data_IF_336645947616
#
_entry.id   IF_336645947616
#
_cell.length_a   1.000
_cell.length_b   1.000
_cell.length_c   1.000
_cell.angle_alpha   90.00
_cell.angle_beta   90.00
_cell.angle_gamma   90.00
#
_symmetry.space_group_name_H-M   'P 1'
#
loop_
_entity.id
_entity.type
_entity.pdbx_description
1 polymer ?
#
# COMPACT_ATOMS: atom_id res chain seq x y z
N UNK A 1 -5.20 -13.98 9.24
CA UNK A 1 -5.80 -13.08 8.71
C UNK A 1 -7.31 -12.33 9.81
N UNK A 2 -6.46 -11.25 9.62
CA UNK A 2 -7.78 -10.52 10.72
C UNK A 2 -8.95 -10.05 10.40
N UNK A 3 -9.63 -10.10 11.05
CA UNK A 3 -11.24 -10.16 10.85
C UNK A 3 -11.59 -8.44 10.95
N UNK A 4 -11.91 -7.91 9.50
CA UNK A 4 -12.25 -6.31 9.84
C UNK A 4 -13.71 -6.47 10.71
N UNK A 5 -13.65 -5.38 11.37
CA UNK A 5 -14.71 -4.83 12.17
C UNK A 5 -15.95 -4.08 11.50
N UNK A 6 -16.98 -4.19 11.94
CA UNK A 6 -18.03 -3.18 11.35
C UNK A 6 -18.05 -2.09 10.34
N UNK A 7 -16.67 -0.74 11.35
CA UNK A 7 -16.53 0.64 11.13
C UNK A 7 -15.24 0.57 10.67
N UNK A 8 -14.46 -0.89 10.07
CA UNK A 8 -12.90 -0.59 9.28
C UNK A 8 -13.36 -0.60 7.61
N UNK A 9 -13.26 0.12 7.32
CA UNK A 9 -13.13 1.04 5.45
C UNK A 9 -11.95 0.46 5.19
N UNK A 10 -12.35 -0.23 4.61
CA UNK A 10 -11.02 -0.65 3.14
C UNK A 10 -10.74 -0.01 2.09
N UNK A 11 -9.87 0.15 1.38
CA UNK A 11 -8.91 1.23 0.26
C UNK A 11 -9.31 -0.20 -0.64
N UNK A 12 -9.85 0.05 -1.98
CA UNK A 12 -10.33 -1.27 -3.07
C UNK A 12 -9.22 -0.52 -4.23
N UNK A 13 -8.54 -1.32 -4.46
CA UNK A 13 -7.27 -0.86 -5.14
C UNK A 13 -7.21 -2.17 -6.20
N UNK A 14 -7.05 -1.34 -7.80
CA UNK A 14 -7.06 -2.90 -9.08
C UNK A 14 -5.17 -2.85 -8.92
N UNK A 15 -3.97 -3.49 -8.21
CA UNK A 15 -2.88 -3.48 -8.74
C UNK A 15 -2.65 -4.28 -9.90
N UNK A 16 -2.03 -4.11 -11.00
CA UNK A 16 -1.73 -5.20 -11.99
C UNK A 16 -0.60 -4.96 -12.71
N UNK A 17 -0.12 -5.71 -13.59
CA UNK A 17 0.66 -5.80 -14.85
C UNK A 17 2.48 -5.64 -13.83
N UNK A 18 3.31 -4.66 -14.10
CA UNK A 18 4.27 -4.73 -13.84
C UNK A 18 5.01 -4.50 -12.32
N UNK A 19 3.58 -3.22 -11.75
CA UNK A 19 3.28 -2.88 -10.68
C UNK A 19 3.05 -4.55 -9.72
N UNK A 20 2.18 -5.48 -9.99
CA UNK A 20 1.91 -6.66 -9.35
C UNK A 20 3.32 -7.33 -9.01
N UNK A 21 4.10 -7.61 -10.31
CA UNK A 21 5.09 -8.75 -10.58
C UNK A 21 6.13 -7.90 -9.74
N UNK A 22 6.38 -6.71 -9.84
CA UNK A 22 7.51 -6.05 -8.83
C UNK A 22 7.08 -5.74 -7.44
N UNK A 23 5.84 -5.66 -6.81
CA UNK A 23 5.17 -5.99 -5.34
C UNK A 23 5.56 -7.52 -5.11
N UNK A 24 5.03 -8.66 -5.63
CA UNK A 24 5.30 -9.68 -5.32
C UNK A 24 6.97 -10.28 -4.88
N UNK A 25 7.44 -9.37 -5.72
CA UNK A 25 8.96 -9.91 -5.17
C UNK A 25 9.14 -9.70 -3.34
N UNK A 26 8.41 -9.00 -3.07
CA UNK A 26 8.71 -8.19 -1.87
C UNK A 26 7.80 -8.83 -0.81
N UNK A 27 6.89 -9.87 -0.89
CA UNK A 27 6.02 -10.49 0.17
C UNK A 27 6.74 -10.86 1.36
N UNK A 28 8.05 -11.11 1.16
CA UNK A 28 8.46 -11.87 2.55
C UNK A 28 8.46 -10.64 3.79
N UNK A 29 9.06 -9.79 3.32
CA UNK A 29 8.61 -8.20 4.33
C UNK A 29 7.59 -7.99 4.62
N UNK A 30 6.18 -8.95 4.51
CA UNK A 30 4.93 -8.45 4.58
C UNK A 30 4.38 -9.93 5.48
N UNK A 31 5.56 -10.87 5.56
CA UNK A 31 4.72 -11.80 6.63
C UNK A 31 4.44 -11.23 8.32
N UNK A 32 4.96 -10.47 8.53
CA UNK A 32 4.31 -9.82 9.84
C UNK A 32 3.04 -9.49 9.89
N UNK A 33 2.00 -8.70 8.83
CA UNK A 33 1.13 -8.60 8.68
C UNK A 33 -0.23 -9.47 8.66
N UNK A 34 -0.44 -10.34 9.22
CA UNK A 34 -1.43 -11.10 9.45
C UNK A 34 -2.13 -11.87 8.37
N UNK A 35 -0.89 -12.51 7.45
CA UNK A 35 -1.31 -13.42 5.44
C UNK A 35 -1.17 -12.10 4.91
N UNK A 36 -0.60 -10.67 4.63
CA UNK A 36 -0.42 -10.35 3.73
C UNK A 36 0.08 -10.67 3.02
N UNK A 37 0.96 -11.11 3.11
CA UNK A 37 1.90 -11.80 2.29
C UNK A 37 1.63 -12.75 1.38
N UNK A 38 1.05 -13.86 1.63
CA UNK A 38 -0.01 -14.99 1.18
C UNK A 38 -1.13 -14.12 0.41
N UNK A 39 -1.94 -12.78 0.71
CA UNK A 39 -2.69 -12.38 0.48
C UNK A 39 -2.36 -12.18 -0.86
N UNK A 40 -0.90 -11.08 -1.36
CA UNK A 40 -0.37 -10.02 -2.05
C UNK A 40 0.48 -11.35 -3.25
N UNK A 41 0.96 -12.42 -2.43
CA UNK A 41 1.82 -13.67 -3.15
C UNK A 41 0.54 -14.34 -4.20
N UNK A 42 -0.49 -14.58 -3.66
CA UNK A 42 -1.88 -15.18 -4.16
C UNK A 42 -2.35 -14.25 -5.38
N UNK A 43 -2.37 -13.08 -5.29
CA UNK A 43 -2.94 -12.24 -5.67
C UNK A 43 -2.81 -12.18 -7.08
N UNK A 44 -3.98 -12.06 -8.34
CA UNK A 44 -3.90 -12.40 -9.43
C UNK A 44 -3.76 -10.72 -10.67
N UNK A 45 -4.26 -9.89 -9.72
CA UNK A 45 -4.53 -8.44 -10.40
C UNK A 45 -5.44 -8.35 -11.15
N UNK A 46 -6.55 -9.44 -11.41
CA UNK A 46 -7.62 -9.63 -12.18
C UNK A 46 -8.58 -9.05 -11.53
N UNK A 47 -9.37 -8.49 -10.42
CA UNK A 47 -10.44 -8.07 -9.78
C UNK A 47 -9.45 -6.61 -8.72
N UNK A 48 -10.40 -5.72 -8.27
CA UNK A 48 -9.46 -4.67 -7.05
C UNK A 48 -9.43 -5.62 -5.64
N UNK A 49 -8.43 -5.53 -5.05
CA UNK A 49 -8.29 -6.40 -3.49
C UNK A 49 -9.11 -5.35 -2.98
N UNK A 50 -8.92 -5.68 -1.33
CA UNK A 50 -9.42 -4.77 -0.40
C UNK A 50 -8.05 -4.55 0.53
N UNK A 51 -7.95 -3.80 1.30
CA UNK A 51 -6.89 -3.65 1.51
C UNK A 51 -7.03 -2.78 2.65
N UNK A 52 -7.30 -3.20 4.22
CA UNK A 52 -7.48 -2.49 5.80
C UNK A 52 -6.81 -1.50 5.89
N UNK A 53 -6.51 -0.75 7.05
CA UNK A 53 -5.65 0.37 7.52
C UNK A 53 -4.47 -0.63 7.78
N UNK A 54 -4.44 -1.75 8.59
CA UNK A 54 -3.70 -2.15 9.05
C UNK A 54 -2.55 -3.25 7.68
N UNK A 55 -3.22 -3.52 6.65
CA UNK A 55 -2.74 -3.79 5.52
C UNK A 55 -2.17 -2.88 4.78
N UNK A 56 -2.39 -1.54 4.64
CA UNK A 56 -1.95 -0.38 4.27
C UNK A 56 -0.54 0.23 4.57
N UNK A 57 -0.72 -0.23 6.53
CA UNK A 57 0.43 0.26 7.34
C UNK A 57 1.73 -0.45 6.81
N UNK A 58 1.70 -1.91 6.70
CA UNK A 58 2.37 -2.71 6.86
C UNK A 58 2.76 -2.21 4.99
N UNK A 59 2.05 -2.49 4.32
CA UNK A 59 2.35 -2.64 2.74
C UNK A 59 3.20 -0.92 2.58
N UNK A 60 2.77 0.41 3.24
CA UNK A 60 3.57 1.13 3.25
C UNK A 60 5.02 1.51 3.63
N UNK A 61 4.94 0.82 5.11
CA UNK A 61 6.25 0.87 5.24
C UNK A 61 6.93 -0.41 4.99
N UNK A 62 6.92 -1.11 3.80
CA UNK A 62 7.86 -2.31 3.23
C UNK A 62 7.75 -1.48 2.21
N UNK A 63 7.47 -0.52 1.44
CA UNK A 63 7.16 0.08 0.27
C UNK A 63 8.71 1.26 0.17
N UNK A 64 8.01 1.92 1.54
CA UNK A 64 9.22 2.95 1.98
C UNK A 64 10.38 2.33 1.74
N UNK A 65 11.19 1.11 2.73
CA UNK A 65 12.06 0.51 3.14
C UNK A 65 12.51 0.17 1.74
N UNK A 66 11.60 -0.69 1.10
CA UNK A 66 12.35 -1.42 -0.45
C UNK A 66 12.64 -0.39 -1.49
N UNK A 67 12.06 0.70 -1.55
CA UNK A 67 12.30 1.92 -2.31
C UNK A 67 13.62 2.91 -2.28
N UNK A 68 14.11 2.85 -0.77
CA UNK A 68 15.14 3.38 0.04
C UNK A 68 16.57 2.64 -0.09
N UNK A 69 16.08 0.81 -0.21
CA UNK A 69 17.20 0.15 -0.49
C UNK A 69 18.08 0.41 -1.51
N UNK A 70 19.26 1.02 -1.81
CA UNK A 70 20.34 1.38 -2.96
C UNK A 70 20.65 -0.05 -3.39
N UNK A 71 20.75 -1.15 -2.61
CA UNK A 71 21.13 -2.71 -2.90
C UNK A 71 19.74 -3.17 -3.92
N UNK A 72 19.01 -3.08 -3.37
CA UNK A 72 17.29 -3.63 -4.03
C UNK A 72 17.36 -2.97 -5.54
N UNK A 73 17.57 -1.42 -5.53
CA UNK A 73 17.14 -0.58 -6.48
C UNK A 73 18.19 0.89 -6.63
N UNK A 74 19.77 0.06 -7.03
CA UNK A 74 20.76 0.87 -7.11
C UNK A 74 20.32 2.23 -8.41
N UNK A 75 19.88 2.12 -9.40
CA UNK A 75 19.40 3.20 -9.95
C UNK A 75 18.31 3.63 -9.92
N UNK A 76 17.25 4.43 -9.56
CA UNK A 76 16.27 5.05 -9.58
C UNK A 76 15.02 5.51 -11.06
N UNK A 77 16.08 4.72 -11.68
CA UNK A 77 14.85 4.97 -13.17
C UNK A 77 14.87 4.00 -13.67
N UNK A 78 15.16 2.42 -12.83
CA UNK A 78 14.82 1.03 -12.92
C UNK A 78 13.35 1.65 -12.91
N UNK A 79 12.64 -0.03 -14.09
CA UNK A 79 11.16 0.02 -14.44
C UNK A 79 10.47 -0.28 -13.40
N UNK A 80 11.01 -1.41 -13.27
CA UNK A 80 10.67 -1.88 -11.59
C UNK A 80 10.59 -0.73 -10.39
N UNK A 81 11.51 -0.15 -10.11
CA UNK A 81 11.17 0.77 -9.44
C UNK A 81 10.73 2.45 -9.70
N UNK A 82 10.08 2.08 -10.73
CA UNK A 82 9.30 3.34 -10.92
C UNK A 82 7.69 2.75 -11.19
N UNK A 83 7.60 1.70 -11.35
CA UNK A 83 6.68 1.20 -11.40
C UNK A 83 5.86 0.91 -9.65
N UNK A 84 7.27 0.59 -8.85
CA UNK A 84 6.63 0.31 -7.65
C UNK A 84 6.74 1.44 -6.59
N UNK A 85 7.41 2.41 -7.07
CA UNK A 85 7.19 3.84 -6.42
C UNK A 85 5.73 4.70 -6.92
N UNK A 86 5.43 4.40 -8.14
CA UNK A 86 3.59 4.91 -8.74
C UNK A 86 2.85 4.15 -8.01
N UNK A 87 3.20 2.77 -7.84
CA UNK A 87 1.96 2.44 -6.31
C UNK A 87 1.87 2.89 -4.84
N UNK A 88 3.50 3.29 -4.69
CA UNK A 88 3.72 3.60 -3.31
C UNK A 88 3.08 5.31 -2.98
N UNK A 89 3.00 5.77 -4.45
CA UNK A 89 2.37 6.82 -3.78
C UNK A 89 1.06 7.09 -4.25
N UNK A 90 0.10 6.11 -4.48
CA UNK A 90 -1.08 5.98 -4.70
C UNK A 90 -1.77 5.51 -3.50
N UNK A 91 -1.09 4.44 -2.86
CA UNK A 91 -1.65 3.92 -1.91
C UNK A 91 -1.29 4.74 -0.92
N UNK A 92 -0.24 5.79 -0.41
CA UNK A 92 -0.06 6.70 0.28
C UNK A 92 -0.94 7.61 0.18
N UNK A 93 -1.72 8.55 -0.74
CA UNK A 93 -2.89 9.08 -1.32
C UNK A 93 -4.26 8.57 -0.93
N UNK A 94 -4.42 7.20 -1.31
CA UNK A 94 -5.56 6.76 -0.30
C UNK A 94 -6.02 6.63 0.80
N UNK A 95 -4.35 6.13 1.48
CA UNK A 95 -4.83 5.81 2.73
C UNK A 95 -4.94 7.34 3.29
N UNK A 96 -4.44 8.48 3.04
CA UNK A 96 -4.64 10.17 3.50
C UNK A 96 -6.47 10.61 3.61
N UNK A 97 -6.62 10.05 2.23
CA UNK A 97 -8.27 10.15 2.10
C UNK A 97 -9.16 9.30 2.71
N UNK A 98 -8.33 8.18 2.91
CA UNK A 98 -9.09 7.35 3.94
C UNK A 98 -9.39 7.28 5.23
N UNK A 99 -8.38 7.41 5.79
CA UNK A 99 -7.55 7.23 7.39
C UNK A 99 -7.60 8.59 7.62
N UNK A 100 -7.05 9.32 7.34
CA UNK A 100 -6.67 11.26 7.54
C UNK A 100 -7.67 12.67 6.70
N UNK A 101 -8.73 12.35 7.22
CA UNK A 101 -9.53 13.41 6.40
C UNK A 101 -9.83 14.23 7.46
N UNK A 102 -8.85 15.27 6.63
CA UNK A 102 -7.88 16.74 7.56
C UNK A 102 -8.91 17.09 8.70
N UNK A 103 -7.96 17.47 9.44
CA UNK A 103 -8.41 18.26 10.39
C UNK A 103 -8.77 19.28 10.23
N UNK A 104 -8.76 20.03 8.62
CA UNK A 104 -8.53 21.47 8.13
C UNK A 104 -10.12 21.52 7.60
N UNK A 105 -11.66 21.05 7.79
CA UNK A 105 -12.78 21.39 7.63
C UNK A 105 -13.81 21.80 8.53
N UNK A 106 -12.86 22.34 10.11
CA UNK A 106 -13.40 23.01 10.70
C UNK A 106 -13.58 24.35 10.43
N UNK A 107 -14.56 25.34 10.01
CA UNK A 107 -13.92 26.82 9.56
C UNK A 107 -13.57 27.64 11.22
N UNK A 108 -12.84 28.08 11.69
CA UNK A 108 -12.43 28.85 12.47
C UNK A 108 -13.60 29.45 13.22
N UNK A 109 -14.29 29.31 14.17
CA UNK A 109 -15.46 30.18 14.35
C UNK A 109 -15.16 31.33 14.97
N UNK A 110 -15.32 32.18 14.17
CA UNK A 110 -14.64 33.51 14.71
C UNK A 110 -15.00 34.23 15.74
N UNK A 111 -14.57 33.99 17.06
CA UNK A 111 -15.64 34.91 18.10
C UNK A 111 -14.94 36.35 18.50
#
# INVERSE_FOLDING_TARGET
MMKPGKRDIPVKCKISGRQLEELQKHTWFMSEAYGLDTKIGNYKGVRPISLYQWDLDCLLGVLEMVLDNEKEYPEKQDEGYLQLYALYQFLKQEYQETYEPAINRLPLRKR
#
